data_IF_819095544673
#
_entry.id   IF_819095544673
#
_cell.length_a   1.000
_cell.length_b   1.000
_cell.length_c   1.000
_cell.angle_alpha   90.00
_cell.angle_beta   90.00
_cell.angle_gamma   90.00
#
_symmetry.space_group_name_H-M   'P 1'
#
loop_
_entity.id
_entity.type
_entity.pdbx_description
1 polymer ?
2 non-polymer ?
3 non-polymer ?
4 water ?
#
# COMPACT_ATOMS: atom_id res chain seq x y z
N UNK A 1 -7.09 -2.52 -8.01
CA UNK A 1 -8.27 -2.90 -7.24
C UNK A 1 -9.34 -3.44 -8.16
N UNK A 2 -9.78 -4.68 -7.91
CA UNK A 2 -10.85 -5.32 -8.64
C UNK A 2 -12.14 -5.12 -7.84
N UNK A 3 -13.23 -4.75 -8.50
CA UNK A 3 -14.51 -4.67 -7.86
C UNK A 3 -14.73 -3.38 -7.09
N UNK A 4 -13.85 -2.42 -7.26
CA UNK A 4 -13.97 -1.12 -6.62
C UNK A 4 -14.64 -0.09 -7.51
N UNK A 5 -14.49 1.17 -7.10
CA UNK A 5 -15.04 2.32 -7.82
C UNK A 5 -14.02 3.46 -7.80
N UNK A 6 -14.22 4.44 -8.68
CA UNK A 6 -13.33 5.60 -8.72
C UNK A 6 -13.38 6.34 -7.40
N UNK A 7 -12.21 6.65 -6.86
CA UNK A 7 -12.14 7.54 -5.72
C UNK A 7 -12.57 8.95 -6.15
N UNK A 8 -13.06 9.73 -5.20
CA UNK A 8 -13.22 11.16 -5.42
C UNK A 8 -11.84 11.81 -5.42
N UNK A 9 -11.71 12.90 -6.14
CA UNK A 9 -10.45 13.63 -6.14
C UNK A 9 -10.12 14.08 -4.72
N UNK A 10 -8.92 13.77 -4.25
CA UNK A 10 -8.48 14.17 -2.93
C UNK A 10 -9.06 13.38 -1.78
N UNK A 11 -9.73 12.27 -2.08
CA UNK A 11 -10.41 11.48 -1.05
C UNK A 11 -9.44 10.67 -0.17
N UNK A 12 -8.32 10.29 -0.75
CA UNK A 12 -7.31 9.46 -0.07
C UNK A 12 -5.98 10.19 -0.21
N UNK A 13 -5.84 11.35 0.45
CA UNK A 13 -4.70 12.22 0.15
C UNK A 13 -3.35 11.71 0.68
N UNK A 14 -3.39 10.58 1.39
CA UNK A 14 -2.18 9.87 1.81
C UNK A 14 -1.70 8.83 0.79
N UNK A 15 -2.53 8.51 -0.23
CA UNK A 15 -2.15 7.53 -1.25
C UNK A 15 -1.12 8.13 -2.19
N UNK A 16 -0.02 7.41 -2.41
CA UNK A 16 1.08 7.83 -3.26
C UNK A 16 1.27 6.80 -4.38
N UNK A 17 1.74 7.27 -5.54
CA UNK A 17 2.07 6.41 -6.67
C UNK A 17 3.59 6.42 -6.86
N UNK A 18 4.18 5.23 -6.94
CA UNK A 18 5.62 5.08 -7.14
C UNK A 18 5.89 4.54 -8.55
N UNK A 19 6.63 5.33 -9.35
CA UNK A 19 6.98 4.96 -10.70
C UNK A 19 8.46 4.60 -10.74
N UNK A 20 8.79 3.51 -11.43
CA UNK A 20 10.19 3.18 -11.65
C UNK A 20 10.61 3.73 -13.00
N UNK A 21 11.85 4.17 -13.10
CA UNK A 21 12.34 4.84 -14.30
C UNK A 21 11.97 4.07 -15.56
N UNK A 22 11.27 4.75 -16.46
CA UNK A 22 10.89 4.19 -17.74
C UNK A 22 9.79 3.15 -17.74
N UNK A 23 9.07 2.99 -16.61
CA UNK A 23 8.10 1.93 -16.51
C UNK A 23 6.72 2.36 -16.03
N UNK A 24 6.60 3.60 -15.60
CA UNK A 24 5.34 4.07 -15.07
C UNK A 24 5.07 3.52 -13.70
N UNK A 25 3.81 3.58 -13.28
CA UNK A 25 3.41 3.17 -11.96
C UNK A 25 3.69 1.70 -11.74
N UNK A 26 4.36 1.40 -10.63
CA UNK A 26 4.65 0.02 -10.21
C UNK A 26 3.98 -0.33 -8.89
N UNK A 27 4.09 0.56 -7.92
CA UNK A 27 3.58 0.27 -6.59
C UNK A 27 2.96 1.49 -5.94
N UNK A 28 2.16 1.25 -4.90
CA UNK A 28 1.68 2.32 -4.07
C UNK A 28 2.55 2.55 -2.84
N UNK A 29 2.19 3.59 -2.11
CA UNK A 29 2.79 3.91 -0.82
C UNK A 29 1.81 4.83 -0.09
N UNK A 30 2.09 5.10 1.18
CA UNK A 30 1.27 6.00 1.96
C UNK A 30 2.17 7.07 2.62
N UNK A 31 1.68 8.30 2.67
CA UNK A 31 2.35 9.41 3.32
C UNK A 31 2.09 9.36 4.82
N UNK A 32 3.17 9.32 5.62
CA UNK A 32 3.02 9.29 7.07
C UNK A 32 3.60 10.53 7.78
N UNK A 33 4.39 11.34 7.06
CA UNK A 33 4.92 12.58 7.58
C UNK A 33 5.36 13.38 6.39
N UNK A 34 5.95 14.56 6.59
CA UNK A 34 6.32 15.30 5.39
C UNK A 34 7.46 14.64 4.61
N UNK A 35 8.23 13.78 5.27
CA UNK A 35 9.43 13.21 4.65
C UNK A 35 9.40 11.72 4.42
N UNK A 36 8.39 11.03 4.92
CA UNK A 36 8.41 9.57 4.88
C UNK A 36 7.16 8.94 4.32
N UNK A 37 7.35 7.86 3.57
CA UNK A 37 6.29 7.00 3.09
C UNK A 37 6.47 5.59 3.63
N UNK A 38 5.35 4.90 3.78
CA UNK A 38 5.36 3.46 4.03
C UNK A 38 4.96 2.74 2.73
N UNK A 39 5.65 1.65 2.42
CA UNK A 39 5.33 0.87 1.23
C UNK A 39 5.67 -0.60 1.52
N UNK A 40 5.71 -1.45 0.48
CA UNK A 40 6.02 -2.87 0.64
C UNK A 40 7.45 -3.15 0.21
N UNK A 41 8.21 -3.90 1.02
CA UNK A 41 9.59 -4.21 0.70
C UNK A 41 9.73 -4.88 -0.67
N UNK A 42 8.78 -5.72 -1.05
CA UNK A 42 8.97 -6.54 -2.24
C UNK A 42 8.99 -5.70 -3.51
N UNK A 43 8.45 -4.48 -3.45
CA UNK A 43 8.49 -3.59 -4.61
C UNK A 43 9.89 -3.12 -4.98
N UNK A 44 10.81 -3.21 -4.03
CA UNK A 44 12.14 -2.61 -4.14
C UNK A 44 13.26 -3.66 -4.20
N UNK A 45 12.94 -4.80 -4.79
CA UNK A 45 13.88 -5.91 -4.98
C UNK A 45 14.33 -5.98 -6.42
N UNK A 46 15.65 -6.00 -6.62
CA UNK A 46 16.21 -6.04 -7.96
C UNK A 46 15.70 -7.26 -8.70
N UNK A 47 15.54 -7.12 -10.01
CA UNK A 47 15.55 -8.27 -10.90
C UNK A 47 16.60 -8.12 -11.97
N UNK A 48 16.67 -9.10 -12.86
CA UNK A 48 17.76 -9.22 -13.81
C UNK A 48 17.81 -8.02 -14.73
N UNK A 49 16.66 -7.39 -14.97
CA UNK A 49 16.60 -6.29 -15.91
C UNK A 49 16.57 -4.90 -15.32
N UNK A 50 16.40 -4.80 -14.00
CA UNK A 50 16.19 -3.49 -13.36
C UNK A 50 16.44 -3.48 -11.85
N UNK A 51 17.16 -2.45 -11.38
CA UNK A 51 17.50 -2.29 -9.97
C UNK A 51 16.42 -1.55 -9.20
N UNK A 52 15.35 -2.28 -8.88
CA UNK A 52 14.26 -1.73 -8.09
C UNK A 52 14.70 -1.32 -6.67
N UNK A 53 15.84 -1.85 -6.22
CA UNK A 53 16.39 -1.46 -4.91
C UNK A 53 17.11 -0.10 -4.91
N UNK A 54 17.36 0.45 -6.08
CA UNK A 54 18.08 1.73 -6.21
C UNK A 54 17.12 2.90 -6.01
N UNK A 55 17.23 3.63 -4.89
CA UNK A 55 16.26 4.70 -4.63
C UNK A 55 16.24 5.78 -5.71
N UNK A 56 17.35 5.97 -6.42
CA UNK A 56 17.40 7.02 -7.42
C UNK A 56 16.58 6.69 -8.67
N UNK A 57 16.13 5.44 -8.79
CA UNK A 57 15.39 4.98 -9.95
C UNK A 57 13.91 5.31 -9.86
N UNK A 58 13.47 5.77 -8.69
CA UNK A 58 12.07 5.95 -8.42
C UNK A 58 11.62 7.41 -8.44
N UNK A 59 10.36 7.62 -8.79
CA UNK A 59 9.68 8.89 -8.63
C UNK A 59 8.39 8.65 -7.86
N UNK A 60 8.17 9.42 -6.78
CA UNK A 60 6.92 9.41 -6.04
C UNK A 60 6.03 10.57 -6.48
N UNK A 61 4.76 10.25 -6.76
CA UNK A 61 3.76 11.26 -7.07
C UNK A 61 2.77 11.32 -5.91
N UNK A 62 2.78 12.41 -5.15
CA UNK A 62 1.81 12.61 -4.12
C UNK A 62 0.70 13.46 -4.72
N UNK A 63 -0.47 13.43 -4.10
CA UNK A 63 -1.58 14.24 -4.56
C UNK A 63 -2.11 13.87 -5.93
N UNK A 64 -1.82 12.66 -6.38
CA UNK A 64 -2.21 12.21 -7.72
C UNK A 64 -3.60 11.59 -7.71
N UNK A 65 -4.37 11.87 -8.78
CA UNK A 65 -5.66 11.25 -8.97
C UNK A 65 -5.65 10.34 -10.20
N UNK A 66 -5.14 10.88 -11.31
CA UNK A 66 -5.22 10.29 -12.64
C UNK A 66 -3.79 10.14 -13.18
N UNK A 67 -3.39 8.90 -13.47
CA UNK A 67 -2.05 8.59 -13.96
C UNK A 67 -1.70 9.31 -15.26
N UNK A 68 -2.71 9.74 -16.00
CA UNK A 68 -2.44 10.46 -17.24
C UNK A 68 -2.33 11.96 -17.04
N UNK A 69 -2.50 12.40 -15.78
CA UNK A 69 -2.43 13.80 -15.44
C UNK A 69 -1.50 14.06 -14.25
N UNK A 70 -0.21 13.84 -14.47
CA UNK A 70 0.77 13.94 -13.40
C UNK A 70 1.34 15.32 -13.18
N UNK A 71 0.90 16.28 -13.99
CA UNK A 71 1.26 17.67 -13.80
C UNK A 71 0.05 18.51 -13.44
N UNK A 72 -1.00 17.87 -12.92
CA UNK A 72 -2.23 18.52 -12.47
C UNK A 72 -2.03 19.32 -11.20
N UNK A 73 -2.91 20.30 -10.96
CA UNK A 73 -2.82 21.04 -9.71
C UNK A 73 -2.97 20.06 -8.55
N UNK A 74 -2.08 20.18 -7.57
CA UNK A 74 -2.14 19.35 -6.39
C UNK A 74 -1.05 18.28 -6.36
N UNK A 75 -0.51 17.92 -7.52
CA UNK A 75 0.49 16.88 -7.55
C UNK A 75 1.85 17.42 -7.08
N UNK A 76 2.48 16.68 -6.16
CA UNK A 76 3.85 16.97 -5.75
C UNK A 76 4.72 15.78 -6.15
N UNK A 77 5.67 16.04 -7.04
CA UNK A 77 6.60 15.03 -7.50
C UNK A 77 7.88 15.05 -6.66
N UNK A 78 8.37 13.85 -6.28
CA UNK A 78 9.55 13.73 -5.43
C UNK A 78 10.44 12.56 -5.84
N UNK A 79 11.74 12.71 -5.64
CA UNK A 79 12.67 11.60 -5.67
C UNK A 79 12.78 10.98 -4.28
N UNK A 80 13.33 9.79 -4.24
CA UNK A 80 13.62 9.08 -3.00
C UNK A 80 15.09 9.23 -2.67
N UNK A 81 15.34 9.55 -1.41
CA UNK A 81 16.68 9.64 -0.85
C UNK A 81 17.15 8.26 -0.39
N UNK A 82 16.23 7.45 0.10
CA UNK A 82 16.60 6.11 0.53
C UNK A 82 15.37 5.25 0.69
N UNK A 83 15.63 3.95 0.64
CA UNK A 83 14.65 2.91 0.84
C UNK A 83 15.14 2.04 2.02
N UNK A 84 14.40 2.04 3.11
CA UNK A 84 14.74 1.19 4.24
C UNK A 84 13.82 -0.03 4.20
N UNK A 85 14.32 -1.16 3.73
CA UNK A 85 13.47 -2.33 3.76
C UNK A 85 13.61 -2.98 5.12
N UNK A 86 12.59 -3.70 5.54
CA UNK A 86 12.63 -4.37 6.83
C UNK A 86 13.75 -5.42 6.85
N UNK A 87 14.54 -5.47 7.93
CA UNK A 87 15.68 -6.40 8.03
C UNK A 87 15.29 -7.87 7.86
N UNK A 88 14.05 -8.23 8.21
CA UNK A 88 13.59 -9.61 8.22
C UNK A 88 12.80 -9.90 6.95
N UNK A 89 12.69 -8.94 6.04
CA UNK A 89 11.98 -9.23 4.79
C UNK A 89 12.56 -10.44 4.10
N UNK A 90 11.66 -11.30 3.63
CA UNK A 90 12.03 -12.51 2.93
C UNK A 90 11.32 -12.51 1.58
N UNK A 91 12.09 -12.47 0.49
CA UNK A 91 11.48 -12.32 -0.82
C UNK A 91 10.83 -13.62 -1.31
N UNK A 92 11.16 -14.73 -0.67
CA UNK A 92 10.56 -16.01 -0.98
C UNK A 92 9.15 -16.19 -0.36
N UNK A 93 9.00 -15.74 0.88
CA UNK A 93 7.74 -15.91 1.60
C UNK A 93 6.92 -14.61 1.70
N UNK A 94 7.57 -13.51 1.40
CA UNK A 94 7.06 -12.16 1.67
C UNK A 94 6.76 -11.86 3.14
N UNK A 95 7.36 -12.61 4.06
CA UNK A 95 7.26 -12.22 5.45
C UNK A 95 7.94 -10.86 5.65
N UNK A 96 7.44 -10.07 6.59
CA UNK A 96 7.98 -8.75 6.90
C UNK A 96 8.02 -7.84 5.66
N UNK A 97 6.91 -7.82 4.92
CA UNK A 97 6.84 -7.07 3.67
C UNK A 97 6.50 -5.59 3.92
N UNK A 98 7.49 -4.81 4.31
CA UNK A 98 7.28 -3.40 4.60
C UNK A 98 8.61 -2.66 4.39
N UNK A 99 8.51 -1.44 3.89
CA UNK A 99 9.67 -0.61 3.62
C UNK A 99 9.29 0.85 3.94
N UNK A 100 10.30 1.67 4.24
CA UNK A 100 10.12 3.07 4.54
C UNK A 100 10.89 3.83 3.49
N UNK A 101 10.24 4.80 2.87
CA UNK A 101 10.81 5.56 1.76
C UNK A 101 11.00 7.01 2.21
N UNK A 102 12.23 7.51 2.14
CA UNK A 102 12.51 8.89 2.51
C UNK A 102 12.47 9.77 1.26
N UNK A 103 11.63 10.79 1.30
CA UNK A 103 11.59 11.77 0.22
C UNK A 103 12.80 12.67 0.25
N UNK A 104 13.25 13.07 -0.93
CA UNK A 104 14.40 13.95 -1.04
C UNK A 104 14.15 15.35 -0.49
N UNK A 105 12.92 15.84 -0.67
CA UNK A 105 12.47 17.10 -0.08
C UNK A 105 11.07 16.88 0.45
N UNK A 106 10.71 17.59 1.53
CA UNK A 106 9.42 17.31 2.18
C UNK A 106 8.21 17.67 1.31
N UNK A 107 7.14 16.94 1.51
CA UNK A 107 5.83 17.31 1.01
C UNK A 107 5.31 18.51 1.80
N UNK A 108 4.43 19.30 1.18
CA UNK A 108 3.65 20.32 1.87
C UNK A 108 2.18 19.87 1.90
N UNK A 109 1.59 19.79 3.07
CA UNK A 109 0.23 19.29 3.14
C UNK A 109 -0.70 20.27 2.46
N UNK A 110 -1.73 19.71 1.81
CA UNK A 110 -2.70 20.48 1.07
C UNK A 110 -4.01 19.68 1.11
N UNK A 111 -4.99 20.11 0.33
CA UNK A 111 -6.23 19.35 0.24
C UNK A 111 -6.01 18.00 -0.42
N UNK A 112 -4.96 17.89 -1.22
CA UNK A 112 -4.69 16.69 -2.01
C UNK A 112 -3.58 15.83 -1.42
N UNK A 113 -2.84 16.39 -0.47
CA UNK A 113 -1.67 15.76 0.09
C UNK A 113 -1.71 15.86 1.63
N UNK A 114 -1.93 14.73 2.30
CA UNK A 114 -2.08 14.72 3.75
C UNK A 114 -1.66 13.36 4.26
N UNK A 115 -1.12 13.31 5.49
CA UNK A 115 -0.67 12.03 6.03
C UNK A 115 -1.81 11.21 6.64
N UNK A 116 -1.59 9.91 6.78
CA UNK A 116 -2.50 9.04 7.50
C UNK A 116 -1.88 8.68 8.84
N UNK A 117 -2.71 8.63 9.88
CA UNK A 117 -2.24 8.28 11.21
C UNK A 117 -1.80 6.82 11.31
N UNK A 118 -0.67 6.60 11.99
CA UNK A 118 -0.25 5.27 12.31
C UNK A 118 -1.01 4.71 13.48
N UNK A 119 -1.24 3.40 13.47
CA UNK A 119 -1.77 2.74 14.67
C UNK A 119 -0.64 2.44 15.66
N UNK A 120 -0.94 2.62 16.94
CA UNK A 120 0.05 2.23 17.95
C UNK A 120 0.17 0.72 18.08
N UNK A 121 1.18 0.27 18.83
CA UNK A 121 1.51 -1.15 18.89
C UNK A 121 0.38 -2.02 19.46
N UNK A 122 -0.54 -1.42 20.22
CA UNK A 122 -1.64 -2.17 20.85
C UNK A 122 -2.91 -2.14 20.02
N UNK A 123 -2.91 -1.43 18.90
CA UNK A 123 -4.12 -1.26 18.11
C UNK A 123 -4.53 -2.58 17.47
N UNK A 124 -5.82 -2.89 17.50
CA UNK A 124 -6.32 -4.11 16.90
C UNK A 124 -7.36 -3.74 15.83
N UNK A 125 -7.31 -4.46 14.70
CA UNK A 125 -8.32 -4.36 13.66
C UNK A 125 -8.95 -5.75 13.61
N UNK A 126 -10.06 -5.93 14.32
CA UNK A 126 -10.57 -7.30 14.54
C UNK A 126 -11.17 -7.93 13.29
N UNK A 127 -11.15 -9.27 13.25
CA UNK A 127 -11.80 -9.97 12.17
C UNK A 127 -13.24 -9.48 12.08
N UNK A 128 -13.64 -9.24 10.83
CA UNK A 128 -14.95 -8.74 10.50
C UNK A 128 -14.95 -7.27 10.12
N UNK A 129 -13.97 -6.51 10.56
CA UNK A 129 -14.01 -5.08 10.39
C UNK A 129 -13.89 -4.67 8.92
N UNK A 130 -14.75 -3.76 8.48
CA UNK A 130 -14.71 -3.22 7.14
C UNK A 130 -13.74 -2.05 7.05
N UNK A 131 -12.81 -2.17 6.12
CA UNK A 131 -11.78 -1.17 5.90
C UNK A 131 -11.57 -1.01 4.39
N UNK A 132 -10.67 -0.14 3.98
CA UNK A 132 -10.58 0.24 2.57
C UNK A 132 -9.22 -0.05 2.01
N UNK A 133 -9.18 -0.49 0.75
CA UNK A 133 -7.94 -0.53 -0.02
C UNK A 133 -8.08 0.43 -1.20
N UNK A 134 -6.97 1.08 -1.55
CA UNK A 134 -6.93 1.98 -2.67
C UNK A 134 -5.69 1.73 -3.52
N UNK A 135 -5.76 2.10 -4.80
CA UNK A 135 -4.60 2.00 -5.66
C UNK A 135 -4.92 2.08 -7.15
N UNK A 136 -3.86 2.06 -7.95
CA UNK A 136 -3.96 2.13 -9.40
C UNK A 136 -3.64 0.78 -10.05
N UNK A 137 -3.71 -0.28 -9.26
CA UNK A 137 -3.47 -1.60 -9.80
C UNK A 137 -4.54 -2.10 -10.76
N UNK A 138 -4.31 -3.29 -11.29
CA UNK A 138 -5.24 -3.93 -12.20
C UNK A 138 -6.64 -3.95 -11.63
N UNK A 139 -7.61 -3.77 -12.51
CA UNK A 139 -9.00 -3.83 -12.13
C UNK A 139 -9.63 -5.16 -12.52
N UNK A 140 -8.83 -6.04 -13.12
CA UNK A 140 -9.17 -7.45 -13.32
C UNK A 140 -7.85 -8.23 -13.33
N UNK A 141 -7.85 -9.48 -12.87
CA UNK A 141 -6.65 -10.29 -12.93
C UNK A 141 -6.22 -10.42 -14.40
N UNK A 142 -4.94 -10.19 -14.66
CA UNK A 142 -4.42 -10.28 -16.01
C UNK A 142 -4.76 -9.07 -16.84
N UNK A 143 -5.37 -8.09 -16.18
CA UNK A 143 -5.88 -6.93 -16.88
C UNK A 143 -4.83 -5.86 -16.97
N UNK A 144 -5.28 -4.61 -16.97
CA UNK A 144 -4.36 -3.51 -16.95
C UNK A 144 -4.73 -2.55 -15.82
N UNK A 145 -3.79 -1.69 -15.48
CA UNK A 145 -3.98 -0.79 -14.35
C UNK A 145 -5.07 0.23 -14.57
N UNK A 146 -5.44 0.92 -13.51
CA UNK A 146 -6.41 2.00 -13.56
C UNK A 146 -5.72 3.34 -13.76
N UNK A 147 -6.31 4.18 -14.60
CA UNK A 147 -5.86 5.56 -14.68
C UNK A 147 -6.30 6.34 -13.46
N UNK A 148 -7.55 6.15 -13.08
CA UNK A 148 -8.10 6.88 -11.95
C UNK A 148 -7.96 6.02 -10.71
N UNK A 149 -7.57 6.65 -9.59
CA UNK A 149 -7.39 5.93 -8.34
C UNK A 149 -8.69 5.20 -8.00
N UNK A 150 -8.58 3.93 -7.63
CA UNK A 150 -9.71 3.12 -7.23
C UNK A 150 -9.76 2.88 -5.73
N UNK A 151 -10.98 2.67 -5.22
CA UNK A 151 -11.21 2.34 -3.81
C UNK A 151 -12.11 1.10 -3.74
N UNK A 152 -11.90 0.29 -2.71
CA UNK A 152 -12.76 -0.85 -2.46
C UNK A 152 -12.82 -1.14 -0.99
N UNK A 153 -14.01 -1.44 -0.51
CA UNK A 153 -14.24 -1.77 0.87
C UNK A 153 -14.14 -3.29 1.02
N UNK A 154 -13.39 -3.72 2.02
CA UNK A 154 -13.06 -5.13 2.23
C UNK A 154 -13.06 -5.41 3.74
N UNK A 155 -13.14 -6.69 4.12
CA UNK A 155 -13.22 -7.03 5.53
C UNK A 155 -12.03 -7.86 6.04
N UNK A 156 -11.60 -7.56 7.25
CA UNK A 156 -10.55 -8.36 7.87
C UNK A 156 -11.04 -9.78 8.09
N UNK A 157 -10.21 -10.75 7.74
CA UNK A 157 -10.54 -12.18 7.87
C UNK A 157 -9.85 -12.76 9.12
N UNK A 158 -10.51 -13.72 9.75
CA UNK A 158 -9.92 -14.36 10.88
C UNK A 158 -8.58 -15.02 10.51
N UNK A 159 -7.60 -14.96 11.41
CA UNK A 159 -6.26 -15.39 11.07
C UNK A 159 -6.16 -16.91 10.86
N UNK A 160 -6.87 -17.67 11.67
CA UNK A 160 -6.88 -19.12 11.45
C UNK A 160 -7.50 -19.47 10.10
N UNK A 161 -8.60 -18.80 9.77
CA UNK A 161 -9.20 -18.98 8.45
C UNK A 161 -8.20 -18.62 7.35
N UNK A 162 -7.52 -17.49 7.52
CA UNK A 162 -6.56 -17.02 6.54
C UNK A 162 -5.48 -18.09 6.32
N UNK A 163 -4.89 -18.57 7.42
CA UNK A 163 -3.84 -19.57 7.37
C UNK A 163 -4.29 -20.77 6.55
N UNK A 164 -5.54 -21.16 6.76
CA UNK A 164 -6.06 -22.34 6.08
C UNK A 164 -6.43 -22.13 4.63
N UNK A 165 -6.81 -20.91 4.28
CA UNK A 165 -7.12 -20.59 2.90
C UNK A 165 -5.84 -20.60 2.06
N UNK A 166 -4.74 -20.21 2.69
CA UNK A 166 -3.45 -20.09 2.01
C UNK A 166 -2.40 -20.88 2.79
N UNK A 167 -2.51 -22.20 2.74
CA UNK A 167 -1.78 -23.01 3.71
C UNK A 167 -0.28 -22.93 3.57
N UNK A 168 0.40 -22.96 4.71
CA UNK A 168 1.85 -22.86 4.80
C UNK A 168 2.38 -21.59 4.17
N UNK A 169 1.57 -20.53 4.15
CA UNK A 169 2.01 -19.27 3.54
C UNK A 169 1.84 -18.04 4.43
N UNK A 170 1.04 -18.14 5.48
CA UNK A 170 0.67 -17.01 6.32
C UNK A 170 1.49 -16.98 7.61
N UNK A 171 2.07 -15.84 7.92
CA UNK A 171 2.79 -15.63 9.17
C UNK A 171 2.04 -14.60 10.00
N UNK A 172 2.46 -14.42 11.26
CA UNK A 172 1.77 -13.44 12.11
C UNK A 172 1.94 -11.99 11.64
N UNK A 173 2.85 -11.75 10.71
CA UNK A 173 3.02 -10.40 10.17
C UNK A 173 1.95 -10.05 9.14
N UNK A 174 1.22 -11.08 8.72
CA UNK A 174 0.27 -10.97 7.62
C UNK A 174 -1.18 -11.00 8.12
N UNK A 175 -2.05 -10.40 7.32
CA UNK A 175 -3.49 -10.44 7.56
C UNK A 175 -4.19 -10.62 6.22
N UNK A 176 -5.19 -11.48 6.18
CA UNK A 176 -6.07 -11.58 5.02
C UNK A 176 -7.19 -10.53 5.17
N UNK A 177 -7.50 -9.83 4.08
CA UNK A 177 -8.58 -8.85 4.04
C UNK A 177 -9.23 -8.93 2.68
N UNK A 178 -10.56 -8.95 2.66
CA UNK A 178 -11.30 -9.16 1.43
C UNK A 178 -12.68 -9.65 1.73
N UNK A 179 -13.17 -10.58 0.91
CA UNK A 179 -14.39 -11.31 1.19
C UNK A 179 -14.14 -12.76 0.86
N UNK A 180 -14.69 -13.66 1.64
CA UNK A 180 -14.56 -15.06 1.32
C UNK A 180 -15.28 -15.34 0.00
N UNK A 181 -16.26 -14.50 -0.34
CA UNK A 181 -16.94 -14.59 -1.63
C UNK A 181 -16.23 -13.83 -2.76
N UNK A 182 -15.04 -13.32 -2.51
CA UNK A 182 -14.27 -12.65 -3.54
C UNK A 182 -14.87 -11.33 -3.97
N UNK A 183 -14.70 -11.01 -5.26
CA UNK A 183 -15.37 -9.85 -5.84
C UNK A 183 -14.64 -8.54 -5.70
N UNK A 184 -14.19 -8.22 -4.49
CA UNK A 184 -13.45 -6.99 -4.24
C UNK A 184 -12.09 -7.38 -3.67
N UNK A 185 -11.01 -6.87 -4.26
CA UNK A 185 -9.68 -7.29 -3.84
C UNK A 185 -8.66 -6.31 -4.41
N UNK A 186 -7.48 -6.25 -3.81
CA UNK A 186 -6.36 -5.61 -4.48
C UNK A 186 -5.83 -6.51 -5.61
N UNK A 187 -4.96 -5.96 -6.43
CA UNK A 187 -4.42 -6.68 -7.55
C UNK A 187 -3.11 -6.01 -7.99
N UNK A 188 -2.43 -6.60 -8.97
CA UNK A 188 -1.09 -6.16 -9.36
C UNK A 188 -1.02 -4.64 -9.57
N UNK A 189 -0.05 -3.98 -8.91
CA UNK A 189 0.07 -2.54 -8.97
C UNK A 189 -0.46 -1.84 -7.72
N UNK A 190 -1.24 -2.55 -6.89
CA UNK A 190 -1.71 -2.00 -5.63
C UNK A 190 -0.70 -2.18 -4.49
N UNK A 191 0.22 -3.13 -4.64
CA UNK A 191 1.25 -3.43 -3.65
C UNK A 191 1.85 -2.21 -3.09
N UNK A 192 2.03 -2.20 -1.77
CA UNK A 192 2.70 -1.11 -1.11
C UNK A 192 1.76 0.00 -0.65
N UNK A 193 0.56 0.03 -1.21
CA UNK A 193 -0.40 1.03 -0.82
C UNK A 193 -1.06 0.69 0.52
N UNK A 194 -1.81 1.64 1.08
CA UNK A 194 -2.40 1.52 2.40
C UNK A 194 -3.74 0.79 2.41
N UNK A 195 -3.95 0.08 3.52
CA UNK A 195 -5.31 -0.17 4.00
C UNK A 195 -5.70 0.99 4.91
N UNK A 196 -6.82 1.61 4.61
CA UNK A 196 -7.26 2.75 5.39
C UNK A 196 -8.50 2.35 6.20
N UNK A 197 -8.42 2.46 7.52
CA UNK A 197 -9.51 2.14 8.40
C UNK A 197 -10.16 3.47 8.76
N UNK A 198 -11.38 3.63 8.28
CA UNK A 198 -12.15 4.84 8.47
C UNK A 198 -13.21 4.58 9.53
N UNK A 199 -13.09 5.29 10.66
CA UNK A 199 -14.01 5.12 11.77
C UNK A 199 -15.13 6.16 11.65
N UNK A 200 -16.23 5.94 12.35
CA UNK A 200 -17.39 6.83 12.20
C UNK A 200 -17.10 8.29 12.54
N UNK A 201 -16.28 8.51 13.55
CA UNK A 201 -16.05 9.87 14.00
C UNK A 201 -14.90 10.55 13.27
N UNK A 202 -14.48 9.97 12.16
CA UNK A 202 -13.46 10.61 11.37
C UNK A 202 -12.07 10.15 11.70
N UNK A 203 -11.94 9.30 12.72
CA UNK A 203 -10.62 8.82 13.01
C UNK A 203 -10.31 7.94 11.79
N UNK A 204 -9.10 8.07 11.28
CA UNK A 204 -8.60 7.23 10.21
C UNK A 204 -7.21 6.77 10.60
N UNK A 205 -7.01 5.48 10.47
CA UNK A 205 -5.74 4.84 10.74
C UNK A 205 -5.31 4.01 9.55
N UNK A 206 -4.00 3.93 9.32
CA UNK A 206 -3.52 2.93 8.37
C UNK A 206 -3.51 1.56 9.05
N UNK A 207 -4.16 0.57 8.47
CA UNK A 207 -4.27 -0.74 9.12
C UNK A 207 -3.19 -1.71 8.61
N UNK A 208 -2.64 -1.46 7.43
CA UNK A 208 -1.74 -2.40 6.81
C UNK A 208 -1.25 -1.93 5.46
N UNK A 209 -0.53 -2.82 4.79
CA UNK A 209 0.12 -2.52 3.54
C UNK A 209 -0.21 -3.63 2.55
N UNK A 210 -0.61 -3.27 1.32
CA UNK A 210 -0.93 -4.28 0.31
C UNK A 210 0.33 -5.12 0.02
N UNK A 211 0.22 -6.44 0.13
CA UNK A 211 1.39 -7.29 -0.01
C UNK A 211 1.33 -8.31 -1.17
N UNK A 212 0.39 -9.25 -1.11
CA UNK A 212 0.30 -10.27 -2.16
C UNK A 212 -1.06 -10.96 -2.19
N UNK A 213 -1.27 -11.82 -3.17
CA UNK A 213 -2.48 -12.61 -3.23
C UNK A 213 -2.35 -13.75 -4.22
N UNK A 214 -3.27 -14.69 -4.14
CA UNK A 214 -3.37 -15.78 -5.09
C UNK A 214 -4.47 -15.39 -6.09
N UNK A 215 -4.06 -14.98 -7.29
CA UNK A 215 -5.00 -14.35 -8.21
C UNK A 215 -5.51 -13.02 -7.64
N UNK A 216 -6.66 -12.56 -8.16
CA UNK A 216 -7.32 -11.38 -7.64
C UNK A 216 -8.83 -11.59 -7.62
N UNK A 217 -9.46 -11.30 -6.48
CA UNK A 217 -10.90 -11.31 -6.32
C UNK A 217 -11.56 -12.69 -6.45
N UNK A 218 -10.76 -13.76 -6.33
CA UNK A 218 -11.29 -15.12 -6.38
C UNK A 218 -11.95 -15.50 -5.03
N UNK A 219 -12.95 -16.38 -5.09
CA UNK A 219 -13.58 -16.80 -3.87
C UNK A 219 -12.57 -17.56 -3.03
N UNK A 220 -12.65 -17.37 -1.71
CA UNK A 220 -11.75 -18.03 -0.76
C UNK A 220 -10.27 -17.72 -0.98
N UNK A 221 -9.98 -16.62 -1.66
CA UNK A 221 -8.61 -16.17 -1.88
C UNK A 221 -8.51 -14.67 -1.65
N UNK A 222 -8.75 -14.23 -0.42
CA UNK A 222 -8.64 -12.82 -0.11
C UNK A 222 -7.20 -12.35 -0.20
N UNK A 223 -7.00 -11.07 -0.43
CA UNK A 223 -5.67 -10.51 -0.45
C UNK A 223 -4.99 -10.60 0.90
N UNK A 224 -3.65 -10.58 0.83
CA UNK A 224 -2.80 -10.62 2.02
C UNK A 224 -2.06 -9.30 2.18
N UNK A 225 -2.08 -8.82 3.43
CA UNK A 225 -1.58 -7.50 3.77
C UNK A 225 -0.60 -7.60 4.94
N UNK A 226 0.37 -6.72 4.98
CA UNK A 226 1.24 -6.60 6.14
C UNK A 226 0.53 -5.83 7.24
N UNK A 227 0.52 -6.39 8.44
CA UNK A 227 -0.07 -5.76 9.61
C UNK A 227 0.82 -4.61 10.06
N UNK A 228 0.24 -3.47 10.39
CA UNK A 228 1.02 -2.29 10.69
C UNK A 228 1.34 -2.03 12.19
N UNK A 229 0.42 -2.34 13.12
CA UNK A 229 0.70 -2.03 14.52
C UNK A 229 2.03 -2.64 15.03
N UNK A 230 2.35 -3.85 14.58
CA UNK A 230 3.58 -4.54 15.04
C UNK A 230 4.84 -3.81 14.61
N UNK A 231 4.72 -2.89 13.65
CA UNK A 231 5.88 -2.18 13.15
C UNK A 231 5.98 -0.74 13.68
N UNK A 232 5.15 -0.36 14.65
CA UNK A 232 5.16 1.02 15.11
C UNK A 232 6.53 1.45 15.64
N UNK A 233 7.16 0.60 16.45
CA UNK A 233 8.45 0.96 17.02
C UNK A 233 9.57 0.97 15.97
N UNK A 234 9.50 0.04 15.02
CA UNK A 234 10.47 -0.01 13.94
C UNK A 234 10.41 1.27 13.11
N UNK A 235 9.20 1.73 12.83
CA UNK A 235 9.03 2.98 12.09
C UNK A 235 9.59 4.16 12.90
N UNK A 236 9.24 4.25 14.17
CA UNK A 236 9.77 5.31 15.02
C UNK A 236 11.31 5.28 15.06
N UNK A 237 11.88 4.10 15.23
CA UNK A 237 13.33 3.97 15.35
C UNK A 237 14.06 4.42 14.09
N UNK A 238 13.49 4.09 12.95
CA UNK A 238 14.17 4.32 11.68
C UNK A 238 13.88 5.67 11.05
N UNK A 239 12.77 6.32 11.42
CA UNK A 239 12.35 7.56 10.77
C UNK A 239 12.11 8.73 11.73
N UNK A 240 11.92 8.44 13.02
CA UNK A 240 11.49 9.44 13.98
C UNK A 240 9.99 9.70 13.98
N UNK A 241 9.28 9.15 13.01
CA UNK A 241 7.82 9.37 12.92
C UNK A 241 7.08 8.46 13.89
#
# INVERSE_FOLDING_TARGET
VVGGTDADEGEWPWQVSLHALGQGHICGASLISPNWLVSAAHCYIDDRGFRYSDPTQWTAFLGLHDQSQRSAPGVQERRLKRIISHPFFNDFTFDYDIALLELEKPAEYSSMVRPISLPDASHVFPAGKAIWVTGWGHTQYGGTGALILQKGEIRVINQTTCENLLPQQITPRMMCVGFLSGGVDSCQGDSGGPLSSVEADGRIFQAGVVSWGDGCAQRNKPGVYTRLPLFRDWIKENTGV
#
